data_IF_977761532661
#
_entry.id   IF_977761532661
#
_cell.length_a   1.000
_cell.length_b   1.000
_cell.length_c   1.000
_cell.angle_alpha   90.00
_cell.angle_beta   90.00
_cell.angle_gamma   90.00
#
_symmetry.space_group_name_H-M   'P 1'
#
loop_
_entity.id
_entity.type
_entity.pdbx_description
1 polymer ?
#
# COMPACT_ATOMS: atom_id res chain seq x y z
N UNK A 1 -31.18 -16.08 61.72
CA UNK A 1 -30.09 -15.44 62.00
C UNK A 1 -29.16 -15.84 61.60
N UNK A 2 -28.29 -15.49 59.88
CA UNK A 2 -28.17 -14.86 59.31
C UNK A 2 -28.19 -14.96 58.29
N UNK A 3 -28.54 -14.92 56.87
CA UNK A 3 -27.81 -14.87 55.97
C UNK A 3 -27.19 -13.66 55.07
N UNK A 4 -25.96 -13.78 55.34
CA UNK A 4 -25.06 -12.59 54.51
C UNK A 4 -25.05 -12.69 53.28
N UNK A 5 -26.28 -11.84 53.28
CA UNK A 5 -26.26 -10.94 51.30
C UNK A 5 -24.60 -10.57 51.35
N UNK A 6 -23.56 -11.54 50.32
CA UNK A 6 -22.37 -11.02 49.66
C UNK A 6 -23.01 -9.56 48.45
N UNK A 7 -23.33 -8.43 48.41
CA UNK A 7 -23.57 -7.88 47.69
C UNK A 7 -22.02 -7.31 46.97
N UNK A 8 -21.76 -8.65 46.38
CA UNK A 8 -20.35 -8.52 45.38
C UNK A 8 -20.86 -7.34 44.37
N UNK A 9 -20.18 -6.39 44.16
CA UNK A 9 -20.46 -5.03 43.38
C UNK A 9 -19.77 -5.12 42.10
N UNK A 10 -20.58 -5.97 41.10
CA UNK A 10 -21.17 -5.88 39.87
C UNK A 10 -20.63 -4.49 39.48
N UNK A 11 -19.64 -3.92 39.47
CA UNK A 11 -18.78 -2.94 38.28
C UNK A 11 -18.33 -3.57 37.09
N UNK A 12 -19.77 -3.01 36.49
CA UNK A 12 -20.19 -3.72 34.89
C UNK A 12 -18.90 -3.21 33.92
N UNK A 13 -19.12 -2.60 32.55
CA UNK A 13 -18.30 -1.85 31.50
C UNK A 13 -19.46 -0.49 31.52
N UNK A 14 -19.30 0.36 32.41
CA UNK A 14 -19.89 1.40 32.25
C UNK A 14 -20.27 1.36 30.75
N UNK A 15 -21.88 1.60 30.57
CA UNK A 15 -22.14 2.12 29.34
C UNK A 15 -21.63 3.49 29.33
N UNK A 16 -20.71 3.33 27.78
CA UNK A 16 -20.10 4.19 27.69
C UNK A 16 -20.40 3.94 26.09
N UNK A 17 -20.62 5.20 25.19
CA UNK A 17 -20.03 5.40 23.95
C UNK A 17 -19.36 4.82 23.24
N UNK A 18 -17.93 4.06 24.11
CA UNK A 18 -16.97 3.75 23.35
C UNK A 18 -16.54 2.77 23.12
N UNK A 19 -16.19 2.71 21.78
CA UNK A 19 -15.88 0.87 20.80
C UNK A 19 -14.11 0.92 21.13
N UNK A 20 -13.81 -0.17 21.69
CA UNK A 20 -12.71 -0.81 21.78
C UNK A 20 -12.16 -1.25 20.68
N UNK A 21 -11.10 -1.17 20.30
CA UNK A 21 -10.62 -1.56 19.12
C UNK A 21 -9.09 -2.28 19.89
N UNK A 22 -8.93 -3.87 19.49
CA UNK A 22 -8.01 -4.43 19.68
C UNK A 22 -6.80 -4.30 18.84
N UNK A 23 -5.33 -3.82 18.48
CA UNK A 23 -4.73 -4.46 17.75
C UNK A 23 -3.93 -5.55 18.20
N UNK A 24 -4.80 -6.55 17.78
CA UNK A 24 -3.82 -7.82 17.89
C UNK A 24 -2.52 -8.34 17.90
N UNK A 25 -1.99 -9.22 18.43
CA UNK A 25 0.07 -9.51 18.88
C UNK A 25 -0.32 -10.76 19.41
N UNK A 26 0.72 -11.69 19.08
CA UNK A 26 0.80 -12.87 19.36
C UNK A 26 1.70 -12.75 20.55
N UNK A 27 1.56 -13.33 21.91
CA UNK A 27 2.00 -13.30 23.30
C UNK A 27 3.86 -13.10 23.10
N UNK A 28 4.71 -13.54 21.91
CA UNK A 28 5.76 -13.52 21.97
C UNK A 28 6.40 -12.03 21.26
N UNK A 29 5.46 -11.63 20.96
CA UNK A 29 5.87 -10.24 20.02
C UNK A 29 5.38 -9.39 21.12
N UNK A 30 4.76 -9.18 22.49
CA UNK A 30 4.52 -8.17 23.40
C UNK A 30 5.75 -8.08 24.35
N UNK A 31 6.35 -8.82 24.32
CA UNK A 31 7.83 -8.67 25.28
C UNK A 31 8.94 -8.39 24.49
N UNK A 32 9.20 -7.76 23.57
CA UNK A 32 9.93 -6.91 22.94
C UNK A 32 9.72 -5.40 22.97
N UNK A 33 9.76 -4.26 24.04
CA UNK A 33 10.02 -3.63 24.02
C UNK A 33 10.49 -2.74 22.82
N UNK A 34 10.44 -2.21 21.72
CA UNK A 34 10.56 -1.65 20.57
C UNK A 34 10.89 -0.12 20.82
N UNK A 35 12.24 0.41 20.85
CA UNK A 35 12.36 1.39 21.31
C UNK A 35 12.25 2.88 20.78
N UNK A 36 11.84 2.77 19.37
CA UNK A 36 11.27 3.44 18.21
C UNK A 36 10.02 3.24 17.34
N UNK A 37 8.99 3.71 18.05
CA UNK A 37 7.54 3.97 17.55
C UNK A 37 7.92 4.25 16.08
N UNK A 38 7.65 3.28 15.01
CA UNK A 38 7.61 3.22 13.43
C UNK A 38 6.58 3.59 13.56
N UNK A 39 6.12 4.87 12.14
CA UNK A 39 5.55 5.81 11.81
C UNK A 39 3.71 4.35 11.58
N UNK A 40 3.43 3.33 11.50
CA UNK A 40 2.72 2.30 11.62
C UNK A 40 2.14 1.91 12.81
N UNK A 41 3.09 2.22 13.79
CA UNK A 41 2.06 1.93 15.17
C UNK A 41 1.33 3.00 15.88
N UNK A 42 0.09 1.97 16.06
CA UNK A 42 -1.25 2.77 16.58
C UNK A 42 -0.86 3.08 17.72
N UNK A 43 -0.41 3.84 18.66
CA UNK A 43 -0.38 4.21 20.19
C UNK A 43 -1.94 3.84 20.87
N UNK A 44 -2.42 3.25 21.71
CA UNK A 44 -3.11 3.26 23.00
C UNK A 44 -4.03 4.66 23.04
N UNK A 45 -5.15 4.30 23.41
CA UNK A 45 -6.00 5.35 23.43
C UNK A 45 -7.08 5.90 22.47
N UNK A 46 -7.72 7.06 22.85
CA UNK A 46 -8.25 8.19 22.15
C UNK A 46 -7.73 8.69 21.27
N UNK A 47 -6.46 9.75 21.22
CA UNK A 47 -5.68 10.52 21.29
C UNK A 47 -5.83 10.61 19.34
N UNK A 48 -5.54 9.31 18.55
CA UNK A 48 -5.55 9.69 17.34
C UNK A 48 -6.59 9.87 16.73
N UNK A 49 -7.82 9.58 17.34
CA UNK A 49 -9.45 10.08 16.52
C UNK A 49 -9.49 11.55 17.17
N UNK A 50 -8.98 11.92 17.63
CA UNK A 50 -9.26 13.33 18.07
C UNK A 50 -7.86 14.09 17.01
N UNK A 51 -6.49 14.07 17.28
CA UNK A 51 -5.65 14.56 17.03
C UNK A 51 -5.51 14.31 14.75
N UNK A 52 -6.45 13.50 14.56
CA UNK A 52 -6.86 13.54 13.25
C UNK A 52 -8.08 13.89 13.07
N UNK A 53 -9.09 14.72 13.86
CA UNK A 53 -9.97 15.14 13.88
C UNK A 53 -11.40 14.16 13.15
N UNK A 54 -11.34 13.27 13.36
CA UNK A 54 -12.08 12.46 12.91
C UNK A 54 -13.90 12.23 13.25
N UNK A 55 -14.75 12.07 12.50
CA UNK A 55 -16.32 12.23 12.56
C UNK A 55 -17.27 11.67 13.83
N UNK A 56 -16.32 10.86 14.38
CA UNK A 56 -16.36 9.75 15.63
C UNK A 56 -14.52 10.17 15.79
N UNK A 57 -15.12 10.54 17.36
CA UNK A 57 -14.05 10.29 18.28
C UNK A 57 -13.87 9.06 19.45
N UNK A 58 -15.09 8.13 19.82
CA UNK A 58 -15.13 7.59 20.84
C UNK A 58 -15.16 6.39 20.64
N UNK A 59 -14.15 5.83 19.77
CA UNK A 59 -12.59 5.13 19.67
C UNK A 59 -11.74 4.75 20.44
N UNK A 60 -11.10 3.55 20.87
CA UNK A 60 -9.92 3.56 22.12
C UNK A 60 -9.41 2.39 21.53
N UNK A 61 -8.01 2.71 20.96
CA UNK A 61 -7.06 1.62 20.66
C UNK A 61 -6.37 1.12 22.08
N UNK A 62 -6.17 -0.28 21.83
CA UNK A 62 -5.76 -0.49 23.11
C UNK A 62 -4.54 -1.90 22.04
N UNK A 63 -3.21 -2.34 22.44
CA UNK A 63 -2.47 -3.86 22.51
C UNK A 63 -2.86 -4.60 23.85
N UNK A 64 -3.67 -4.41 24.89
CA UNK A 64 -4.05 -5.16 25.93
C UNK A 64 -4.92 -5.69 25.66
N UNK A 65 -4.70 -7.33 25.42
CA UNK A 65 -6.14 -8.50 25.37
C UNK A 65 -7.16 -8.21 26.79
N UNK A 66 -6.50 -7.46 27.84
CA UNK A 66 -7.22 -7.96 28.74
C UNK A 66 -7.95 -6.32 29.18
N UNK A 67 -7.68 -5.84 28.70
CA UNK A 67 -7.83 -4.15 29.81
C UNK A 67 -9.21 -4.07 29.75
N UNK A 68 -10.40 -5.12 29.27
CA UNK A 68 -11.85 -5.33 29.46
C UNK A 68 -12.32 -6.46 31.03
N UNK A 69 -11.13 -6.62 31.81
CA UNK A 69 -11.18 -7.41 32.61
C UNK A 69 -10.96 -8.92 32.27
N UNK A 70 -10.04 -9.22 31.21
CA UNK A 70 -9.51 -10.51 30.69
C UNK A 70 -10.95 -10.81 29.40
N UNK A 71 -12.12 -9.85 29.60
CA UNK A 71 -13.10 -10.51 28.81
C UNK A 71 -13.07 -9.39 27.32
N UNK A 72 -12.44 -10.83 26.70
CA UNK A 72 -11.65 -9.85 25.22
C UNK A 72 -12.95 -10.33 23.70
N UNK A 73 -14.63 -10.97 24.39
CA UNK A 73 -15.53 -10.91 23.70
C UNK A 73 -15.85 -9.52 23.54
N UNK A 74 -16.36 -8.58 24.33
CA UNK A 74 -16.44 -7.50 25.12
C UNK A 74 -15.45 -6.46 23.78
N UNK A 75 -14.31 -6.59 23.58
CA UNK A 75 -13.94 -5.66 22.32
C UNK A 75 -14.66 -5.47 20.84
N UNK A 76 -14.96 -4.23 20.64
CA UNK A 76 -15.68 -4.20 19.69
C UNK A 76 -15.56 -4.71 18.14
N UNK A 77 -13.84 -4.27 17.99
CA UNK A 77 -12.99 -4.90 17.02
C UNK A 77 -11.61 -5.23 17.23
N UNK A 78 -11.26 -6.28 16.70
CA UNK A 78 -9.69 -6.79 16.63
C UNK A 78 -9.56 -6.66 15.41
N UNK A 79 -7.81 -6.15 15.51
CA UNK A 79 -7.46 -5.93 14.26
C UNK A 79 -6.16 -6.75 14.13
N UNK A 80 -5.69 -7.59 12.71
CA UNK A 80 -5.19 -8.51 12.69
C UNK A 80 -3.99 -7.86 11.41
N UNK A 81 -3.17 -7.99 11.78
CA UNK A 81 -1.31 -7.21 11.05
C UNK A 81 -0.89 -8.99 10.26
N UNK A 82 -1.33 -8.89 9.16
CA UNK A 82 -0.98 -9.47 8.10
C UNK A 82 0.61 -10.23 7.92
N UNK A 83 1.52 -9.28 9.19
CA UNK A 83 3.29 -9.68 9.54
C UNK A 83 3.38 -10.64 10.47
N UNK A 84 1.92 -10.52 11.61
CA UNK A 84 1.63 -11.23 12.79
C UNK A 84 0.90 -12.29 12.29
N UNK A 85 0.18 -12.63 11.81
CA UNK A 85 -0.91 -13.68 11.51
C UNK A 85 -0.33 -14.77 10.74
N UNK A 86 0.87 -13.84 9.80
CA UNK A 86 1.66 -15.52 9.00
C UNK A 86 2.93 -15.91 9.71
N UNK A 87 2.93 -15.52 10.67
CA UNK A 87 4.04 -15.80 11.58
C UNK A 87 3.52 -16.31 12.77
N UNK A 88 2.67 -16.34 13.27
CA UNK A 88 1.77 -16.78 14.63
C UNK A 88 1.09 -18.71 13.82
N UNK A 89 1.14 -19.53 14.46
CA UNK A 89 -0.18 -20.29 13.95
C UNK A 89 -1.41 -19.92 15.18
N UNK A 90 -2.28 -20.72 14.01
CA UNK A 90 -4.03 -19.96 14.13
C UNK A 90 -4.00 -20.61 15.84
N UNK A 91 -3.33 -21.14 16.84
CA UNK A 91 -3.94 -22.08 17.77
C UNK A 91 -3.07 -20.85 18.66
N UNK A 92 -2.68 -20.11 18.45
CA UNK A 92 -2.11 -18.78 19.46
C UNK A 92 -2.94 -17.60 19.16
N UNK A 93 -3.97 -17.89 18.74
CA UNK A 93 -5.08 -16.73 18.82
C UNK A 93 -5.75 -16.69 19.65
N UNK A 94 -5.20 -16.70 20.91
CA UNK A 94 -6.14 -16.69 22.01
C UNK A 94 -7.00 -15.64 22.52
N UNK A 95 -8.42 -15.65 21.88
CA UNK A 95 -9.15 -15.04 21.38
C UNK A 95 -10.77 -15.36 21.55
N UNK A 96 -11.44 -15.21 22.27
CA UNK A 96 -12.77 -16.14 21.60
C UNK A 96 -14.01 -15.09 21.29
N UNK A 97 -14.17 -15.17 19.95
CA UNK A 97 -15.06 -14.49 19.21
C UNK A 97 -16.60 -14.11 19.38
N UNK A 98 -17.20 -12.87 20.21
CA UNK A 98 -18.49 -12.47 19.84
C UNK A 98 -19.22 -12.24 18.29
N UNK A 99 -20.48 -12.88 18.33
CA UNK A 99 -21.42 -12.01 17.00
C UNK A 99 -21.33 -10.96 16.85
N UNK A 100 -20.77 -10.06 17.46
CA UNK A 100 -20.94 -8.58 17.66
C UNK A 100 -19.59 -8.06 17.06
N UNK A 101 -18.77 -9.01 17.48
CA UNK A 101 -17.07 -8.46 17.57
C UNK A 101 -17.00 -8.49 16.05
N UNK A 102 -16.02 -7.66 15.62
CA UNK A 102 -15.19 -7.51 13.93
C UNK A 102 -13.97 -7.84 13.94
N UNK A 103 -13.87 -9.02 13.14
CA UNK A 103 -12.13 -9.24 12.87
C UNK A 103 -11.81 -8.29 11.70
N UNK A 104 -10.72 -7.70 12.13
CA UNK A 104 -10.28 -6.55 10.98
C UNK A 104 -8.82 -7.36 10.29
N UNK A 105 -8.65 -7.70 8.78
CA UNK A 105 -7.52 -8.11 8.43
C UNK A 105 -7.14 -6.62 8.14
N UNK A 106 -5.62 -6.34 8.40
CA UNK A 106 -4.84 -5.51 7.92
C UNK A 106 -3.38 -5.70 7.15
N UNK A 107 -3.29 -4.95 6.32
CA UNK A 107 -1.65 -5.19 5.63
C UNK A 107 -1.70 -3.49 4.82
N UNK A 108 -0.40 -3.33 4.81
CA UNK A 108 0.05 -2.24 3.71
C UNK A 108 0.81 -2.82 2.90
N UNK A 109 1.67 -4.25 3.13
CA UNK A 109 2.25 -4.68 2.47
C UNK A 109 1.45 -5.63 1.41
N UNK A 110 2.06 -5.92 0.41
CA UNK A 110 1.50 -6.99 -0.49
C UNK A 110 1.74 -8.46 -0.09
N UNK A 111 0.64 -8.72 -0.95
CA UNK A 111 -0.19 -10.13 -0.76
C UNK A 111 0.97 -10.85 -1.46
N UNK A 112 1.59 -10.82 -2.32
CA UNK A 112 2.84 -11.83 -3.08
C UNK A 112 3.92 -11.64 -1.99
N UNK A 113 4.05 -10.77 -1.03
CA UNK A 113 4.96 -10.48 -0.06
C UNK A 113 4.91 -11.30 1.37
N UNK A 114 3.55 -11.22 1.40
CA UNK A 114 2.76 -12.27 2.85
C UNK A 114 1.73 -12.66 2.24
N UNK A 115 1.87 -13.92 1.27
CA UNK A 115 0.57 -14.80 1.65
C UNK A 115 -0.13 -15.07 2.80
N UNK A 116 -1.27 -15.13 2.40
CA UNK A 116 -1.89 -16.35 3.69
C UNK A 116 -2.31 -17.81 3.45
N UNK A 117 -1.52 -18.25 4.14
CA UNK A 117 -1.54 -19.68 3.38
C UNK A 117 -2.29 -20.81 4.31
N UNK A 118 -2.36 -20.59 5.58
CA UNK A 118 -3.76 -21.34 6.59
C UNK A 118 -5.05 -21.42 6.40
N UNK A 119 -5.89 -22.38 6.09
CA UNK A 119 -6.93 -22.28 6.06
C UNK A 119 -7.72 -21.90 6.85
N UNK A 120 -7.05 -22.19 8.13
CA UNK A 120 -8.13 -21.27 9.11
C UNK A 120 -8.40 -19.83 9.18
N UNK A 121 -8.01 -18.91 8.17
CA UNK A 121 -8.23 -17.67 7.80
C UNK A 121 -9.21 -17.25 7.23
N UNK A 122 -9.86 -18.33 6.25
CA UNK A 122 -10.82 -18.61 5.82
C UNK A 122 -11.93 -18.26 6.37
N UNK A 123 -12.92 -17.43 6.04
CA UNK A 123 -14.56 -17.26 7.03
C UNK A 123 -13.99 -17.03 7.92
N UNK A 124 -12.52 -16.37 7.92
CA UNK A 124 -12.05 -15.61 9.36
C UNK A 124 -12.50 -13.94 10.05
N UNK A 125 -11.79 -12.94 9.01
CA UNK A 125 -12.17 -11.81 8.93
C UNK A 125 -13.65 -11.54 8.27
N UNK A 126 -14.51 -10.39 9.04
CA UNK A 126 -15.40 -9.60 8.62
C UNK A 126 -15.41 -8.54 8.12
N UNK A 127 -13.91 -7.93 8.30
CA UNK A 127 -13.50 -6.53 7.04
C UNK A 127 -12.27 -6.13 6.56
N UNK A 128 -11.88 -5.72 5.80
CA UNK A 128 -10.98 -5.56 5.36
C UNK A 128 -10.02 -4.20 5.32
N UNK A 129 -8.70 -4.50 5.86
CA UNK A 129 -8.27 -2.67 5.41
C UNK A 129 -6.68 -2.90 5.33
N UNK A 130 -6.91 -2.77 4.19
CA UNK A 130 -5.87 -3.10 2.91
C UNK A 130 -5.33 -1.82 2.02
N UNK A 131 -4.21 -2.36 1.58
CA UNK A 131 -3.78 -1.06 -0.12
C UNK A 131 -4.72 -1.19 -1.01
N UNK A 132 -5.56 -2.49 -1.09
CA UNK A 132 -6.49 -2.62 -2.24
C UNK A 132 -7.98 -2.19 -1.82
N UNK A 133 -8.22 -1.85 -3.32
CA UNK A 133 -9.26 -0.26 -3.54
C UNK A 133 -10.37 -1.25 -3.22
N UNK A 134 -10.87 -2.52 -3.38
CA UNK A 134 -11.58 -3.06 -2.98
C UNK A 134 -12.39 -3.56 -1.78
N UNK A 135 -10.87 -3.30 -0.53
CA UNK A 135 -11.35 -3.38 0.93
C UNK A 135 -12.37 -2.41 1.84
N UNK A 136 -12.82 -3.38 2.73
CA UNK A 136 -13.80 -2.30 3.46
C UNK A 136 -13.38 -1.07 3.88
N UNK A 137 -11.89 -0.61 4.14
CA UNK A 137 -11.44 0.67 4.58
C UNK A 137 -10.02 0.51 3.82
N UNK A 138 -10.23 0.98 2.66
CA UNK A 138 -9.36 0.99 1.62
C UNK A 138 -8.12 2.15 1.91
N UNK A 139 -6.87 1.49 1.79
CA UNK A 139 -5.64 2.42 2.23
C UNK A 139 -4.38 2.36 1.46
N UNK A 140 -4.39 2.88 0.31
CA UNK A 140 -3.35 2.61 -0.67
C UNK A 140 -2.16 3.78 -0.55
N UNK A 141 -1.35 3.23 -0.76
CA UNK A 141 -0.18 3.69 -0.60
C UNK A 141 0.56 5.39 -1.05
N UNK A 142 -0.44 5.46 -1.95
CA UNK A 142 -0.41 7.20 -1.84
C UNK A 142 -1.86 7.70 -1.95
N UNK A 143 -2.35 9.30 -1.92
CA UNK A 143 -3.11 10.03 -1.96
C UNK A 143 -3.23 11.29 -3.13
N UNK A 144 -4.18 11.08 -3.50
CA UNK A 144 -4.45 12.34 -4.63
C UNK A 144 -5.63 13.07 -4.28
N UNK A 145 -4.99 14.01 -4.38
CA UNK A 145 -5.91 15.66 -4.67
C UNK A 145 -5.69 16.58 -5.47
N UNK A 146 -6.87 16.78 -5.83
CA UNK A 146 -7.28 18.06 -6.75
C UNK A 146 -6.69 19.59 -6.75
N UNK A 147 -6.73 20.55 -7.57
CA UNK A 147 -6.27 21.74 -7.21
C UNK A 147 -6.97 22.46 -6.73
N UNK A 148 -8.18 22.19 -5.92
CA UNK A 148 -8.68 22.74 -4.40
C UNK A 148 -8.44 22.11 -3.37
N UNK A 149 -7.22 21.25 -3.06
CA UNK A 149 -6.57 20.17 -2.00
C UNK A 149 -7.39 19.46 -1.87
N UNK A 150 -8.35 19.01 -2.33
CA UNK A 150 -9.67 18.35 -1.97
C UNK A 150 -9.08 16.26 -2.35
N UNK A 151 -9.06 15.35 -1.24
CA UNK A 151 -8.53 14.49 -1.22
C UNK A 151 -9.47 13.68 -2.33
N UNK A 152 -9.62 12.89 -3.45
CA UNK A 152 -9.84 12.43 -4.61
C UNK A 152 -9.87 10.60 -4.79
N UNK A 153 -8.75 10.64 -4.11
CA UNK A 153 -8.78 8.94 -4.62
C UNK A 153 -6.88 8.40 -3.64
N UNK A 154 -6.52 7.25 -4.38
CA UNK A 154 -7.09 6.56 -5.71
C UNK A 154 -8.31 5.61 -4.85
N UNK A 155 -9.20 5.28 -6.19
CA UNK A 155 -10.18 4.47 -5.51
C UNK A 155 -10.95 3.88 -6.92
N UNK A 156 -11.84 2.69 -7.01
CA UNK A 156 -12.30 1.88 -7.62
C UNK A 156 -12.78 3.10 -8.66
N UNK A 157 -13.10 2.77 -10.63
CA UNK A 157 -13.49 3.62 -11.11
C UNK A 157 -12.80 5.31 -10.85
N UNK A 158 -11.73 5.36 -10.68
CA UNK A 158 -11.54 6.88 -10.63
C UNK A 158 -12.13 7.70 -11.53
N UNK A 159 -12.65 8.60 -11.69
CA UNK A 159 -12.91 9.88 -12.50
C UNK A 159 -12.06 10.68 -12.74
N UNK A 160 -11.22 11.04 -13.65
CA UNK A 160 -10.21 11.81 -14.35
C UNK A 160 -11.16 13.17 -15.14
N UNK A 161 -10.44 14.21 -14.97
CA UNK A 161 -11.25 15.36 -15.52
C UNK A 161 -10.78 15.55 -17.36
N UNK A 162 -11.64 15.28 -18.48
CA UNK A 162 -11.94 15.00 -19.53
C UNK A 162 -10.71 15.46 -20.30
N UNK A 163 -10.32 16.66 -19.93
CA UNK A 163 -9.22 17.96 -20.29
C UNK A 163 -8.29 18.78 -19.06
N UNK A 164 -6.81 18.48 -19.34
CA UNK A 164 -5.92 19.04 -18.75
C UNK A 164 -5.35 19.70 -19.57
N UNK A 165 -4.83 21.05 -18.98
CA UNK A 165 -4.69 22.02 -19.28
C UNK A 165 -3.10 22.15 -18.69
N UNK A 166 -1.73 22.04 -19.54
CA UNK A 166 -0.73 22.88 -18.94
C UNK A 166 -0.64 24.06 -18.97
N UNK A 167 0.32 24.81 -17.93
CA UNK A 167 0.72 26.49 -17.78
C UNK A 167 2.08 25.89 -18.38
N UNK A 168 2.47 26.89 -18.57
CA UNK A 168 3.52 27.20 -19.78
C UNK A 168 5.21 26.72 -19.00
N UNK A 169 4.92 27.20 -17.37
CA UNK A 169 5.99 26.90 -16.40
C UNK A 169 7.00 25.77 -16.70
N UNK A 170 6.38 24.89 -17.63
CA UNK A 170 7.28 23.65 -17.73
C UNK A 170 8.06 23.51 -18.83
N UNK A 171 8.06 24.15 -20.13
CA UNK A 171 8.49 24.32 -20.94
C UNK A 171 10.01 24.27 -21.02
N UNK A 172 10.68 25.09 -20.20
CA UNK A 172 12.20 25.55 -19.88
C UNK A 172 13.13 24.50 -19.45
N UNK A 173 12.63 23.48 -18.34
CA UNK A 173 13.54 22.67 -17.80
C UNK A 173 13.61 21.84 -18.75
N UNK A 174 12.94 21.15 -19.64
CA UNK A 174 12.86 20.02 -20.50
C UNK A 174 14.05 20.26 -21.94
N UNK A 175 14.29 21.02 -22.56
CA UNK A 175 14.86 21.07 -23.45
C UNK A 175 16.47 20.56 -23.52
N UNK A 176 16.87 20.37 -22.12
CA UNK A 176 18.72 19.98 -22.52
C UNK A 176 18.13 18.33 -21.99
N UNK A 177 17.07 17.30 -22.29
CA UNK A 177 17.32 15.99 -21.69
C UNK A 177 18.00 15.56 -23.34
N UNK A 178 18.97 14.50 -22.82
CA UNK A 178 19.49 13.62 -23.73
C UNK A 178 19.93 12.16 -23.45
N UNK A 179 18.83 12.04 -23.03
CA UNK A 179 19.42 10.40 -22.39
C UNK A 179 17.89 9.70 -22.40
N UNK A 180 17.70 8.55 -22.83
CA UNK A 180 16.31 7.95 -23.00
C UNK A 180 15.79 7.60 -21.74
N UNK A 181 16.35 6.59 -21.23
CA UNK A 181 15.30 5.89 -19.86
C UNK A 181 17.04 5.90 -18.67
N UNK A 182 16.10 6.12 -17.35
CA UNK A 182 16.80 5.80 -16.30
C UNK A 182 16.22 4.89 -15.51
N UNK A 183 16.60 3.96 -14.78
CA UNK A 183 16.06 3.42 -13.89
C UNK A 183 16.56 3.51 -12.71
N UNK A 184 16.01 4.02 -11.40
CA UNK A 184 15.96 4.37 -9.89
C UNK A 184 16.11 2.83 -8.88
N UNK A 185 16.79 1.90 -8.77
CA UNK A 185 16.94 0.51 -7.87
C UNK A 185 17.59 0.64 -6.86
N UNK A 186 16.53 1.09 -5.77
CA UNK A 186 17.00 1.12 -4.06
C UNK A 186 17.12 -0.06 -3.58
N UNK A 187 16.82 -1.08 -4.34
CA UNK A 187 17.02 -2.41 -3.43
C UNK A 187 17.29 -3.58 -4.82
N UNK A 188 18.45 -4.38 -4.67
CA UNK A 188 19.04 -5.28 -5.27
C UNK A 188 17.73 -6.30 -5.65
N UNK A 189 16.91 -7.06 -5.14
CA UNK A 189 15.67 -7.75 -5.15
C UNK A 189 15.44 -7.76 -6.59
N UNK A 190 14.95 -6.89 -6.75
CA UNK A 190 13.80 -6.14 -7.97
C UNK A 190 14.46 -6.32 -8.96
N UNK A 191 16.13 -6.25 -8.97
CA UNK A 191 16.97 -6.57 -10.56
C UNK A 191 16.57 -8.11 -11.09
N UNK A 192 16.93 -9.00 -10.02
CA UNK A 192 16.22 -10.35 -10.15
C UNK A 192 15.16 -10.42 -11.03
N UNK A 193 14.02 -10.42 -10.41
CA UNK A 193 12.60 -10.66 -11.11
C UNK A 193 12.46 -10.17 -12.06
N UNK A 194 12.90 -8.71 -12.79
CA UNK A 194 12.40 -8.15 -13.89
C UNK A 194 13.88 -8.34 -14.91
N UNK A 195 14.90 -9.30 -14.96
CA UNK A 195 15.83 -9.80 -15.75
C UNK A 195 15.64 -9.86 -17.07
N UNK A 196 14.57 -10.65 -17.67
CA UNK A 196 14.41 -10.72 -19.11
C UNK A 196 13.64 -9.50 -19.58
N UNK A 197 12.86 -9.03 -19.12
CA UNK A 197 12.34 -7.87 -19.70
C UNK A 197 13.31 -6.54 -19.50
N UNK A 198 13.89 -6.36 -18.63
CA UNK A 198 15.34 -5.30 -18.47
C UNK A 198 16.65 -5.29 -19.64
N UNK A 199 16.64 -7.07 -19.84
CA UNK A 199 17.34 -7.19 -21.34
C UNK A 199 16.79 -6.81 -22.54
N UNK A 200 16.20 -7.45 -22.54
CA UNK A 200 15.01 -7.40 -24.12
C UNK A 200 14.99 -5.61 -24.13
N UNK A 201 14.60 -4.83 -22.85
CA UNK A 201 13.96 -3.73 -23.28
C UNK A 201 16.00 -2.79 -23.10
N UNK A 202 16.25 -2.87 -22.90
CA UNK A 202 17.68 -2.76 -23.02
C UNK A 202 18.18 -2.90 -24.54
N UNK A 203 18.22 -3.87 -24.95
CA UNK A 203 18.35 -4.61 -26.86
C UNK A 203 17.57 -4.12 -27.60
N UNK A 204 16.43 -3.70 -27.40
CA UNK A 204 15.64 -3.03 -27.93
C UNK A 204 16.12 -1.49 -28.29
N UNK A 205 16.16 -0.42 -27.09
CA UNK A 205 16.54 1.06 -26.91
C UNK A 205 17.64 1.26 -27.37
N UNK A 206 18.69 0.02 -27.47
CA UNK A 206 19.99 -0.13 -28.54
C UNK A 206 19.70 0.40 -29.99
N UNK A 207 18.69 -0.59 -30.66
CA UNK A 207 18.49 -0.44 -31.94
C UNK A 207 18.17 1.26 -32.22
N UNK A 208 17.69 1.66 -31.66
CA UNK A 208 17.25 3.30 -31.93
C UNK A 208 18.87 3.87 -31.44
N UNK A 209 20.24 3.78 -30.79
CA UNK A 209 21.01 4.58 -30.15
C UNK A 209 20.77 5.01 -29.08
N UNK A 210 19.81 4.35 -27.84
CA UNK A 210 19.53 4.90 -26.51
C UNK A 210 20.07 3.82 -25.69
N UNK A 211 20.33 4.47 -24.60
CA UNK A 211 20.39 3.23 -23.56
C UNK A 211 19.42 3.49 -22.22
N UNK A 212 19.41 2.15 -20.93
CA UNK A 212 18.78 1.93 -20.10
C UNK A 212 19.73 2.20 -18.78
N UNK A 213 19.79 3.29 -18.24
CA UNK A 213 20.95 3.87 -17.69
C UNK A 213 20.59 3.22 -15.58
N UNK A 214 20.98 2.26 -15.36
CA UNK A 214 20.57 1.89 -14.31
C UNK A 214 20.95 2.92 -12.92
N UNK A 215 20.29 3.73 -12.21
CA UNK A 215 20.99 4.02 -10.69
C UNK A 215 20.82 3.01 -9.37
N UNK A 216 21.59 3.54 -8.16
CA UNK A 216 21.35 2.73 -7.44
C UNK A 216 22.74 1.43 -6.63
N UNK A 217 22.81 1.05 -5.28
CA UNK A 217 23.51 0.20 -4.61
C UNK A 217 23.89 -0.91 -6.46
N UNK A 218 23.06 -1.28 -6.78
CA UNK A 218 22.94 -2.60 -7.99
C UNK A 218 22.80 -2.43 -9.25
N UNK A 219 22.68 -0.77 -9.58
CA UNK A 219 23.38 -0.19 -11.13
C UNK A 219 24.67 0.09 -11.58
N UNK A 220 24.84 0.39 -12.73
CA UNK A 220 26.06 0.42 -12.92
C UNK A 220 26.58 2.18 -12.81
N UNK A 221 25.67 2.53 -12.27
CA UNK A 221 25.65 4.28 -12.12
C UNK A 221 25.53 4.37 -10.46
N UNK A 222 25.94 5.35 -9.45
CA UNK A 222 25.68 6.10 -8.46
C UNK A 222 24.54 7.40 -8.02
N UNK A 223 23.78 7.04 -7.50
CA UNK A 223 23.17 8.12 -6.65
C UNK A 223 23.94 9.50 -6.78
N UNK A 224 24.32 10.75 -7.01
CA UNK A 224 25.43 11.91 -5.87
C UNK A 224 25.16 11.20 -4.39
N UNK A 225 26.16 11.71 -4.17
CA UNK A 225 26.46 11.02 -2.24
C UNK A 225 25.50 9.96 -2.26
N UNK A 226 25.17 9.02 -2.43
CA UNK A 226 24.13 8.09 -2.50
C UNK A 226 23.05 8.51 -2.35
N UNK A 227 22.32 9.61 -2.39
CA UNK A 227 21.05 10.42 -2.51
C UNK A 227 19.67 10.24 -3.44
N UNK A 228 18.91 9.54 -2.42
CA UNK A 228 17.73 9.08 -3.68
C UNK A 228 17.04 10.27 -4.76
N UNK A 229 16.82 11.53 -3.45
CA UNK A 229 16.26 12.54 -4.14
C UNK A 229 17.09 13.50 -5.10
N UNK A 230 18.94 13.14 -4.75
CA UNK A 230 19.23 13.83 -5.89
C UNK A 230 19.58 13.04 -6.90
N UNK A 231 19.10 11.20 -6.94
CA UNK A 231 19.37 11.06 -8.02
C UNK A 231 17.89 11.40 -9.11
N UNK A 232 17.20 11.47 -8.53
CA UNK A 232 15.62 11.63 -9.30
C UNK A 232 15.66 13.08 -10.16
N UNK A 233 16.82 13.77 -8.80
CA UNK A 233 16.54 15.58 -9.87
C UNK A 233 17.64 15.31 -10.83
N UNK A 234 18.84 14.83 -11.07
CA UNK A 234 19.13 14.30 -12.11
C UNK A 234 18.79 13.42 -13.55
N UNK A 235 17.79 12.67 -12.85
CA UNK A 235 16.74 12.01 -13.42
C UNK A 235 16.36 12.87 -14.70
N UNK A 236 15.29 13.75 -13.74
CA UNK A 236 14.90 14.95 -14.33
C UNK A 236 15.57 15.83 -15.07
N UNK A 237 17.07 16.02 -14.96
CA UNK A 237 17.82 17.10 -15.79
C UNK A 237 18.11 16.39 -17.06
N UNK A 238 18.49 14.98 -17.02
CA UNK A 238 19.06 14.21 -18.18
C UNK A 238 18.42 12.88 -18.89
N UNK A 239 17.14 12.93 -18.35
CA UNK A 239 16.67 11.42 -19.05
C UNK A 239 14.95 12.14 -19.60
N UNK A 240 14.64 11.47 -20.57
CA UNK A 240 12.90 11.59 -21.16
C UNK A 240 12.01 10.88 -20.12
N UNK A 241 13.31 9.79 -19.66
CA UNK A 241 12.12 8.47 -19.27
C UNK A 241 13.01 7.94 -17.87
N UNK A 242 11.94 7.94 -16.92
CA UNK A 242 11.63 7.00 -15.73
C UNK A 242 11.27 5.83 -15.43
N UNK A 243 11.79 4.94 -15.72
CA UNK A 243 11.55 3.23 -15.69
C UNK A 243 11.17 3.04 -13.75
N UNK A 244 9.72 2.42 -13.60
CA UNK A 244 9.46 2.50 -12.54
C UNK A 244 8.62 1.02 -12.23
N UNK A 245 9.77 0.42 -11.91
CA UNK A 245 9.03 -1.51 -12.08
C UNK A 245 8.45 -1.48 -10.03
N UNK A 246 7.41 -2.13 -10.02
CA UNK A 246 6.79 -2.44 -8.81
C UNK A 246 7.67 -3.40 -8.29
N UNK A 247 7.92 -3.32 -6.54
CA UNK A 247 8.63 -4.42 -5.72
C UNK A 247 7.58 -5.75 -6.05
N UNK A 248 6.22 -5.61 -5.98
CA UNK A 248 5.53 -7.05 -6.21
C UNK A 248 4.27 -6.62 -7.20
N UNK A 249 4.26 -7.91 -7.73
CA UNK A 249 3.29 -8.13 -9.46
C UNK A 249 1.95 -8.58 -8.91
N UNK A 250 1.24 -7.69 -8.07
CA UNK A 250 0.01 -8.08 -7.52
C UNK A 250 -0.87 -6.67 -8.10
N UNK A 251 -2.14 -6.73 -7.98
CA UNK A 251 -3.40 -5.62 -8.32
C UNK A 251 -3.00 -4.81 -7.02
N UNK A 252 -3.70 -3.74 -7.34
CA UNK A 252 -3.82 -2.52 -6.49
C UNK A 252 -2.51 -1.83 -5.77
N UNK A 253 -1.36 -2.74 -5.89
CA UNK A 253 -0.02 -2.10 -5.12
C UNK A 253 0.76 -1.53 -6.13
N UNK A 254 0.25 0.18 -6.24
CA UNK A 254 1.29 1.31 -6.62
C UNK A 254 2.22 1.62 -5.49
N UNK A 255 3.56 1.56 -5.58
CA UNK A 255 4.25 1.81 -4.39
C UNK A 255 4.72 3.68 -4.55
N UNK A 256 5.13 4.09 -3.42
CA UNK A 256 5.25 5.48 -3.18
C UNK A 256 6.42 5.71 -4.63
N UNK A 257 7.69 4.54 -4.88
CA UNK A 257 7.99 5.03 -5.95
C UNK A 257 7.22 5.67 -7.51
N UNK A 258 6.22 5.12 -7.55
CA UNK A 258 5.26 5.75 -8.67
C UNK A 258 5.04 7.41 -8.39
N UNK A 259 4.71 7.53 -6.62
CA UNK A 259 4.50 9.43 -6.28
C UNK A 259 6.02 10.02 -6.47
N UNK A 260 7.05 9.76 -6.48
CA UNK A 260 8.78 9.50 -6.20
C UNK A 260 8.96 10.33 -7.86
N UNK A 261 8.33 9.24 -8.86
CA UNK A 261 8.61 9.44 -10.47
C UNK A 261 7.59 10.95 -10.58
N UNK A 262 6.23 10.51 -10.25
CA UNK A 262 5.31 11.81 -10.35
C UNK A 262 6.05 13.10 -10.20
N UNK A 263 6.70 13.18 -9.10
CA UNK A 263 6.96 14.23 -8.46
C UNK A 263 8.10 15.46 -9.48
N UNK A 264 8.88 14.81 -10.48
CA UNK A 264 8.90 15.56 -11.18
C UNK A 264 8.66 15.19 -12.81
N UNK A 265 9.60 16.14 -13.45
CA UNK A 265 9.13 16.30 -15.08
C UNK A 265 10.29 15.32 -16.00
N UNK A 266 9.70 14.21 -15.68
CA UNK A 266 9.91 13.03 -16.33
C UNK A 266 8.93 12.19 -16.43
N UNK A 267 8.88 11.31 -17.84
CA UNK A 267 7.59 10.46 -18.17
C UNK A 267 8.30 8.82 -17.48
N UNK A 268 7.39 8.50 -16.26
CA UNK A 268 7.16 7.40 -16.01
C UNK A 268 6.57 6.53 -17.13
N UNK A 269 7.62 5.45 -17.61
CA UNK A 269 7.58 3.72 -18.40
C UNK A 269 7.04 2.86 -16.72
N UNK A 270 6.40 2.21 -16.63
CA UNK A 270 5.38 1.63 -15.41
C UNK A 270 5.38 -0.06 -15.87
N UNK A 271 5.65 -0.75 -14.70
CA UNK A 271 5.23 -2.22 -15.22
C UNK A 271 4.87 -2.78 -13.57
N UNK A 272 3.63 -2.98 -13.75
CA UNK A 272 3.24 -3.72 -12.98
C UNK A 272 1.76 -4.49 -13.10
N UNK A 273 1.26 -4.70 -12.46
CA UNK A 273 -0.29 -5.70 -12.13
C UNK A 273 -0.98 -5.01 -12.27
N UNK A 274 -1.45 -3.76 -11.72
CA UNK A 274 -2.19 -2.44 -11.01
C UNK A 274 -2.95 -1.91 -12.35
N UNK A 275 -4.18 -1.94 -12.59
CA UNK A 275 -5.17 -0.73 -13.31
C UNK A 275 -4.47 0.43 -12.53
N UNK A 276 -4.13 0.89 -13.63
CA UNK A 276 -3.21 2.40 -13.08
C UNK A 276 -4.52 3.63 -13.46
N UNK A 277 -5.24 2.99 -14.04
CA UNK A 277 -6.34 3.67 -14.54
C UNK A 277 -7.14 4.86 -13.22
N UNK A 278 -7.11 3.46 -11.85
CA UNK A 278 -7.97 3.73 -10.88
C UNK A 278 -6.12 5.17 -10.21
N UNK A 279 -5.09 5.03 -10.72
CA UNK A 279 -3.85 5.57 -9.92
C UNK A 279 -3.06 7.06 -10.18
N UNK A 280 -3.63 6.85 -11.62
CA UNK A 280 -2.74 7.78 -12.83
C UNK A 280 -3.69 8.45 -13.94
N UNK A 281 -3.52 9.50 -13.86
CA UNK A 281 -4.21 10.31 -14.89
C UNK A 281 -4.14 10.08 -16.04
N UNK A 282 -4.78 9.40 -17.22
CA UNK A 282 -4.89 9.73 -18.27
C UNK A 282 -3.72 10.41 -19.12
N UNK A 283 -3.03 9.67 -19.52
CA UNK A 283 -1.37 10.64 -20.25
C UNK A 283 -0.45 10.83 -19.23
N UNK A 284 -0.61 10.44 -18.14
CA UNK A 284 0.72 10.77 -17.31
C UNK A 284 1.88 10.02 -17.17
N UNK A 285 1.54 8.66 -17.80
CA UNK A 285 2.34 7.33 -18.07
C UNK A 285 2.58 6.77 -19.08
N UNK A 286 3.20 5.57 -19.38
CA UNK A 286 3.62 4.58 -20.30
C UNK A 286 3.48 3.09 -19.42
N UNK A 287 2.25 2.53 -20.27
CA UNK A 287 2.63 1.54 -19.27
C UNK A 287 2.71 0.79 -19.81
N UNK A 288 4.06 -0.21 -19.98
CA UNK A 288 5.22 -1.08 -20.26
C UNK A 288 4.18 -2.50 -20.63
N UNK A 289 3.38 -2.61 -19.90
CA UNK A 289 2.64 -4.65 -19.90
C UNK A 289 1.49 -4.44 -21.34
N UNK A 290 1.10 -3.08 -21.60
CA UNK A 290 0.45 -2.83 -22.88
C UNK A 290 0.95 -2.61 -23.96
N UNK A 291 2.16 -3.48 -24.10
CA UNK A 291 2.72 -3.17 -25.64
C UNK A 291 3.99 -4.66 -25.32
N UNK A 292 4.05 -5.08 -26.66
CA UNK A 292 5.59 -5.90 -26.82
C UNK A 292 6.42 -4.65 -26.42
N UNK A 293 7.84 -5.43 -26.44
CA UNK A 293 9.08 -4.90 -26.48
C UNK A 293 9.39 -3.61 -27.45
N UNK A 294 9.31 -4.39 -28.90
CA UNK A 294 9.22 -3.82 -30.20
C UNK A 294 8.61 -2.27 -29.91
N UNK A 295 7.16 -2.28 -29.86
CA UNK A 295 6.92 -1.20 -29.47
C UNK A 295 6.95 -0.44 -28.66
N UNK A 296 7.10 -0.83 -27.32
CA UNK A 296 7.61 -0.14 -26.23
C UNK A 296 8.98 0.95 -27.04
N UNK A 297 9.69 0.24 -27.18
CA UNK A 297 10.78 0.65 -28.14
C UNK A 297 10.70 1.81 -28.98
N UNK A 298 9.60 1.58 -29.84
CA UNK A 298 9.27 2.92 -30.74
C UNK A 298 8.65 4.13 -30.34
N UNK A 299 8.28 3.48 -29.02
CA UNK A 299 7.25 4.54 -28.25
C UNK A 299 8.15 5.54 -27.66
N UNK A 300 9.18 5.08 -27.04
CA UNK A 300 10.17 6.27 -26.59
C UNK A 300 11.05 6.60 -27.69
N UNK A 301 11.43 6.29 -28.89
CA UNK A 301 11.70 6.73 -29.85
C UNK A 301 11.10 7.82 -30.56
N UNK A 302 9.52 7.51 -30.73
CA UNK A 302 8.91 8.85 -31.11
C UNK A 302 8.57 10.09 -30.59
N UNK A 303 8.93 9.62 -28.94
CA UNK A 303 8.60 10.36 -28.01
C UNK A 303 9.63 11.69 -27.93
N UNK A 304 10.58 11.13 -28.19
CA UNK A 304 12.20 11.73 -27.89
C UNK A 304 12.09 13.10 -29.14
N UNK A 305 11.84 12.19 -29.90
CA UNK A 305 11.11 12.77 -31.50
C UNK A 305 9.84 14.07 -32.03
N UNK A 306 8.95 13.72 -30.77
CA UNK A 306 7.82 14.39 -30.82
C UNK A 306 7.81 15.32 -29.64
N UNK A 307 8.43 16.14 -29.51
CA UNK A 307 8.68 17.07 -27.95
C UNK A 307 6.98 17.68 -27.55
N UNK A 308 6.36 18.02 -28.65
CA UNK A 308 4.70 18.21 -27.83
C UNK A 308 4.08 17.47 -27.51
N UNK A 309 3.92 15.86 -28.10
CA UNK A 309 3.69 14.92 -27.46
C UNK A 309 4.09 14.32 -25.94
N UNK A 310 5.53 14.31 -26.17
CA UNK A 310 6.00 13.94 -24.92
C UNK A 310 5.26 15.06 -24.10
N UNK A 311 5.66 16.27 -24.13
CA UNK A 311 4.75 17.37 -22.95
C UNK A 311 3.57 17.09 -22.70
N UNK A 312 2.40 16.03 -23.58
CA UNK A 312 1.32 16.19 -23.06
C UNK A 312 1.15 15.17 -21.58
N UNK A 313 2.59 14.42 -21.66
CA UNK A 313 2.46 13.71 -20.00
C UNK A 313 2.54 14.46 -19.05
N UNK A 314 2.60 15.74 -19.21
CA UNK A 314 2.59 16.88 -17.90
C UNK A 314 1.55 17.59 -17.67
N UNK A 315 0.39 17.82 -18.49
CA UNK A 315 -0.79 18.33 -18.44
C UNK A 315 -1.38 18.47 -17.58
N UNK A 316 -1.27 17.09 -16.70
CA UNK A 316 -1.98 16.54 -15.67
C UNK A 316 -1.07 17.16 -14.64
N UNK A 317 -0.45 17.89 -14.59
CA UNK A 317 0.15 18.11 -13.16
C UNK A 317 -0.16 19.61 -11.99
N UNK A 318 -0.93 20.49 -13.25
CA UNK A 318 -1.73 21.57 -12.35
C UNK A 318 -2.50 20.89 -12.06
N UNK A 319 -3.48 20.00 -12.21
CA UNK A 319 -4.47 19.20 -11.50
C UNK A 319 -4.51 18.60 -10.61
N UNK A 320 -3.88 17.83 -10.62
CA UNK A 320 -3.48 17.20 -9.59
C UNK A 320 -2.29 16.77 -8.68
N UNK A 321 -2.50 16.80 -7.53
CA UNK A 321 -0.93 16.55 -6.49
C UNK A 321 -1.67 15.16 -5.64
N UNK A 322 0.15 14.52 -5.84
CA UNK A 322 0.41 13.30 -4.99
C UNK A 322 1.24 13.48 -3.93
N UNK A 323 0.49 12.10 -2.69
CA UNK A 323 1.46 12.78 -1.62
C UNK A 323 1.92 11.20 -1.07
N UNK A 324 2.84 10.59 -0.95
CA UNK A 324 3.51 8.79 -0.55
C UNK A 324 3.37 8.92 0.60
N UNK A 325 2.41 10.13 1.75
CA UNK A 325 2.18 9.93 3.28
C UNK A 325 0.64 9.61 2.89
N UNK A 326 0.01 8.15 3.04
CA UNK A 326 -1.28 8.08 2.40
C UNK A 326 -1.54 8.61 4.17
N UNK A 327 -3.05 9.07 3.98
CA UNK A 327 -4.10 9.36 5.20
C UNK A 327 -4.12 8.08 5.70
N UNK A 328 -3.63 8.27 6.73
CA UNK A 328 -4.43 7.18 8.11
C UNK A 328 -6.36 6.52 7.60
N UNK A 329 -6.22 5.34 7.75
CA UNK A 329 -7.71 5.13 8.03
C UNK A 329 -8.07 5.08 9.14
N UNK A 330 -7.67 5.22 9.98
CA UNK A 330 -8.49 5.10 11.14
C UNK A 330 -9.45 5.99 11.35
N UNK A 331 -9.55 6.83 11.11
CA UNK A 331 -11.27 7.67 11.58
C UNK A 331 -12.25 6.51 10.86
N UNK A 332 -11.99 6.04 9.42
CA UNK A 332 -12.92 5.46 8.69
C UNK A 332 -13.57 3.59 9.36
N UNK A 333 -12.33 3.08 10.32
CA UNK A 333 -12.67 2.26 10.87
C UNK A 333 -13.30 2.84 11.99
N UNK A 334 -13.21 4.35 12.73
CA UNK A 334 -14.05 3.90 14.02
C UNK A 334 -15.73 4.79 13.40
N UNK A 335 -15.40 5.32 12.14
CA UNK A 335 -16.74 5.19 11.62
C UNK A 335 -17.92 4.47 11.29
N UNK A 336 -17.61 3.05 10.57
CA UNK A 336 -17.89 1.96 10.47
C UNK A 336 -18.13 1.57 11.50
N UNK A 337 -17.37 1.26 12.99
CA UNK A 337 -17.95 1.25 14.30
C UNK A 337 -18.97 1.70 14.80
N UNK A 338 -19.47 2.75 14.31
CA UNK A 338 -20.50 3.81 14.64
C UNK A 338 -21.71 2.97 14.50
N UNK A 339 -21.36 3.39 12.34
CA UNK A 339 -22.54 3.04 11.52
C UNK A 339 -23.02 1.90 11.10
N UNK A 340 -22.20 0.83 11.23
CA UNK A 340 -22.49 -0.41 11.18
C UNK A 340 -23.21 -1.34 12.39
N UNK A 341 -23.04 -0.86 13.46
CA UNK A 341 -23.44 -1.95 14.49
C UNK A 341 -24.43 -2.44 14.45
N UNK A 342 -25.86 -1.32 14.07
CA UNK A 342 -27.02 -1.84 13.64
C UNK A 342 -27.73 -2.14 13.03
N UNK A 343 -26.99 -2.80 11.70
CA UNK A 343 -27.56 -3.25 10.27
C UNK A 343 -27.00 -4.15 9.58
N UNK A 344 -26.17 -4.88 9.99
CA UNK A 344 -25.24 -6.20 8.62
C UNK A 344 -25.18 -7.28 9.97
N UNK A 345 -25.99 -8.26 9.39
CA UNK A 345 -25.54 -9.49 9.18
C UNK A 345 -24.06 -10.00 9.11
N UNK A 346 -23.42 -11.02 9.89
CA UNK A 346 -21.92 -11.15 9.72
C UNK A 346 -21.25 -11.46 8.05
N UNK A 347 -21.22 -10.43 7.55
CA UNK A 347 -20.38 -10.54 6.51
C UNK A 347 -19.01 -11.16 6.95
N UNK A 348 -18.63 -12.56 6.33
CA UNK A 348 -17.37 -13.02 6.37
C UNK A 348 -16.67 -13.47 5.13
N UNK A 349 -15.69 -13.25 5.22
CA UNK A 349 -15.09 -13.29 3.88
C UNK A 349 -14.30 -14.77 3.71
N UNK A 350 -15.22 -15.51 2.63
CA UNK A 350 -15.50 -16.58 2.57
C UNK A 350 -14.31 -17.49 1.94
N UNK A 351 -13.62 -16.82 0.85
CA UNK A 351 -12.76 -17.29 0.55
C UNK A 351 -11.42 -16.25 0.80
N UNK A 352 -11.41 -15.97 1.67
CA UNK A 352 -10.59 -14.82 2.05
C UNK A 352 -8.94 -14.96 1.59
N UNK A 353 -8.31 -16.01 1.67
CA UNK A 353 -7.23 -16.75 0.80
C UNK A 353 -6.64 -16.27 -0.21
N UNK A 354 -8.13 -16.81 -1.02
CA UNK A 354 -7.93 -16.32 -2.75
C UNK A 354 -8.54 -14.51 -2.97
N UNK A 355 -8.81 -14.16 -2.30
CA UNK A 355 -9.36 -12.82 -2.52
C UNK A 355 -7.79 -11.49 -2.20
N UNK A 356 -7.83 -12.08 -1.27
CA UNK A 356 -5.89 -11.44 -0.61
C UNK A 356 -4.72 -11.78 -1.63
N UNK A 357 -4.82 -13.08 -1.89
CA UNK A 357 -4.06 -13.41 -3.34
C UNK A 357 -4.49 -14.54 -4.11
N UNK A 358 -4.65 -14.30 -5.34
CA UNK A 358 -5.94 -15.06 -6.34
C UNK A 358 -4.29 -16.50 -6.58
N UNK A 359 -2.71 -16.17 -6.85
CA UNK A 359 -2.38 -17.01 -6.34
C UNK A 359 -1.71 -17.50 -5.29
N UNK A 360 -2.30 -17.67 -4.27
CA UNK A 360 -2.00 -18.30 -3.08
C UNK A 360 -1.40 -19.92 -2.99
N UNK A 361 -1.92 -20.41 -3.95
CA UNK A 361 -1.15 -21.69 -3.69
C UNK A 361 -0.03 -21.70 -4.12
N UNK A 362 0.42 -20.87 -5.30
CA UNK A 362 1.74 -21.28 -5.88
C UNK A 362 2.40 -20.64 -5.33
N UNK A 363 2.27 -19.25 -4.08
CA UNK A 363 3.02 -18.82 -3.06
C UNK A 363 3.40 -19.41 -1.86
N UNK A 364 2.51 -20.21 -1.83
CA UNK A 364 2.43 -21.00 -0.05
C UNK A 364 3.08 -21.97 -0.30
N UNK A 365 2.78 -22.51 -1.46
CA UNK A 365 4.30 -23.39 -2.18
C UNK A 365 5.78 -23.57 -1.95
N UNK A 366 5.72 -22.13 -2.61
CA UNK A 366 7.18 -21.77 -2.84
C UNK A 366 7.63 -21.13 -1.45
N UNK A 367 7.08 -20.80 -0.80
CA UNK A 367 7.48 -20.38 0.83
C UNK A 367 7.81 -21.67 1.67
N UNK A 368 6.91 -22.55 1.87
CA UNK A 368 7.03 -24.00 1.78
C UNK A 368 8.47 -24.86 1.43
N UNK A 369 8.39 -24.30 0.10
CA UNK A 369 9.85 -24.80 -0.33
C UNK A 369 10.99 -24.34 0.33
N UNK A 370 10.97 -22.72 0.08
CA UNK A 370 11.98 -21.81 0.73
C UNK A 370 12.47 -22.27 2.14
N UNK A 371 11.44 -22.68 3.16
CA UNK A 371 11.54 -22.97 4.53
C UNK A 371 11.87 -23.55 4.46
N UNK A 372 11.73 -24.76 4.30
CA UNK A 372 12.60 -26.17 3.97
C UNK A 372 14.28 -26.09 4.10
N UNK A 373 14.51 -25.34 2.33
CA UNK A 373 15.88 -24.95 2.30
C UNK A 373 16.53 -24.34 3.41
N UNK A 374 16.03 -23.10 3.22
CA UNK A 374 17.12 -22.28 4.12
C UNK A 374 16.73 -22.17 5.81
N UNK A 375 15.95 -23.12 6.39
CA UNK A 375 16.51 -23.19 7.94
C UNK A 375 17.61 -24.41 8.66
N UNK A 376 18.59 -24.71 7.34
CA UNK A 376 19.69 -25.43 7.60
C UNK A 376 20.87 -24.98 7.56
N UNK A 377 20.71 -23.39 7.76
CA UNK A 377 21.80 -22.24 7.75
C UNK A 377 21.38 -21.22 8.83
#
# INVERSE_FOLDING_TARGET
>A
MGQSNQLECQKERLSTDLKYILIWKPARASKKKVPFLKHTELPDGQRVFIRQKCNYINCYITHDKDILKGNNQRLDAVVFNVRDIVKSQPKNIDLQRSPEQKYVFHSLDSSEKYPVCDSFFDNFFNWTWTYKLDSDIPQPLMSIYNDKKEWIGPKLNMSWLPKMIRRDQFNKKSFSKTKAVAWLIPRCKTKAKYQDFISEFRRELKTYNYTLDTYGPCGSKKCPNGSIPKCLGLIEKKYFFQLVLEDTFVEDYVSERMVQALSYIVVPIVLGMSDYTNFLPPGSYVNAQSFDIKKLGSIVDYLIHNPSTYYYFFDWKNHYYYTSRPRSQICELCTKLNENFTTSSPSMYRQFRKWWNPDFRDSCQEMSVNNILFKND
#
